data_IF_670249962553
#
_entry.id   IF_670249962553
#
_cell.length_a   1.000
_cell.length_b   1.000
_cell.length_c   1.000
_cell.angle_alpha   90.00
_cell.angle_beta   90.00
_cell.angle_gamma   90.00
#
_symmetry.space_group_name_H-M   'P 1'
#
loop_
_entity.id
_entity.type
_entity.pdbx_description
1 polymer ?
#
# COMPACT_ATOMS: atom_id res chain seq x y z
N UNK A 1 18.43 66.79 -46.21
CA UNK A 1 19.71 65.83 -45.03
C UNK A 1 18.19 64.79 -43.88
N UNK A 2 18.94 63.58 -43.68
CA UNK A 2 17.99 62.89 -43.73
C UNK A 2 18.11 62.37 -42.21
N UNK A 3 17.21 63.13 -41.00
CA UNK A 3 16.91 62.19 -39.70
C UNK A 3 15.87 60.83 -39.59
N UNK A 4 16.38 59.78 -38.69
CA UNK A 4 16.01 58.52 -39.07
C UNK A 4 15.85 58.17 -37.05
N UNK A 5 14.32 58.48 -37.32
CA UNK A 5 13.59 57.50 -35.83
C UNK A 5 13.00 57.05 -35.79
N UNK A 6 13.64 55.35 -36.09
CA UNK A 6 12.50 54.02 -36.15
C UNK A 6 12.44 53.45 -34.74
N UNK A 7 11.09 53.41 -34.50
CA UNK A 7 10.42 52.80 -33.32
C UNK A 7 10.10 51.51 -33.81
N UNK A 8 10.59 50.71 -33.10
CA UNK A 8 10.79 48.80 -33.20
C UNK A 8 9.56 48.47 -32.39
N UNK A 9 8.44 48.05 -33.17
CA UNK A 9 7.17 47.32 -32.53
C UNK A 9 7.88 45.75 -31.83
N UNK A 10 7.54 45.39 -30.61
CA UNK A 10 8.08 44.33 -29.93
C UNK A 10 6.97 43.34 -29.74
N UNK A 11 6.99 42.75 -31.44
CA UNK A 11 5.98 41.69 -30.83
C UNK A 11 6.42 40.53 -29.58
N UNK A 12 5.68 40.56 -28.67
CA UNK A 12 5.89 39.57 -27.15
C UNK A 12 5.13 38.06 -27.83
N UNK A 13 5.84 37.22 -28.43
CA UNK A 13 4.98 35.77 -28.87
C UNK A 13 4.71 35.07 -27.61
N UNK A 14 3.43 35.50 -26.92
CA UNK A 14 3.41 34.27 -25.71
C UNK A 14 3.45 33.07 -26.41
N UNK A 15 4.11 32.04 -26.14
CA UNK A 15 4.10 30.96 -26.37
C UNK A 15 3.42 30.20 -24.77
N UNK A 16 2.15 29.94 -25.19
CA UNK A 16 1.22 29.14 -24.63
C UNK A 16 1.73 27.25 -24.48
N UNK A 17 2.68 26.94 -23.51
CA UNK A 17 2.67 25.85 -22.90
C UNK A 17 1.40 25.23 -22.77
N UNK A 18 1.26 24.19 -23.63
CA UNK A 18 -0.17 23.61 -23.05
C UNK A 18 0.57 22.35 -22.10
N UNK A 19 -0.01 22.63 -20.90
CA UNK A 19 0.24 21.56 -19.28
C UNK A 19 0.12 20.76 -19.79
N UNK A 20 1.50 19.51 -20.28
CA UNK A 20 0.77 18.25 -19.94
C UNK A 20 0.01 17.48 -19.46
N UNK A 21 -1.32 17.29 -19.88
CA UNK A 21 -2.00 16.73 -18.68
C UNK A 21 -1.30 15.42 -18.08
N UNK A 22 -0.95 15.59 -16.50
CA UNK A 22 -0.47 14.88 -15.79
C UNK A 22 -1.09 13.48 -15.91
N UNK A 23 0.02 12.36 -15.79
CA UNK A 23 -0.53 10.93 -15.89
C UNK A 23 -0.83 10.17 -14.61
N UNK A 24 -2.37 10.37 -14.53
CA UNK A 24 -2.80 9.66 -13.30
C UNK A 24 -2.42 9.21 -12.43
N UNK A 25 -1.72 7.78 -13.14
CA UNK A 25 -1.29 6.29 -12.69
C UNK A 25 -0.74 5.36 -13.69
N UNK A 26 0.10 4.75 -13.54
CA UNK A 26 1.10 4.03 -14.73
C UNK A 26 1.63 2.41 -14.01
N UNK A 27 1.10 1.42 -14.46
CA UNK A 27 1.99 0.13 -14.44
C UNK A 27 2.95 -0.50 -14.79
N UNK A 28 3.60 -0.86 -14.16
CA UNK A 28 4.99 -1.73 -14.93
C UNK A 28 5.39 -3.09 -14.22
N UNK A 29 6.23 -3.77 -15.22
CA UNK A 29 6.07 -5.14 -14.54
C UNK A 29 7.27 -5.54 -14.35
N UNK A 30 8.00 -6.04 -13.33
CA UNK A 30 9.36 -6.14 -13.45
C UNK A 30 9.92 -7.40 -14.26
N UNK A 31 11.13 -7.16 -14.59
CA UNK A 31 11.64 -8.53 -15.51
C UNK A 31 12.38 -9.57 -14.64
N UNK A 32 12.23 -11.38 -15.69
CA UNK A 32 12.97 -12.18 -14.66
C UNK A 32 14.57 -11.87 -14.01
N UNK A 33 14.65 -12.25 -12.45
CA UNK A 33 15.54 -11.94 -12.04
C UNK A 33 15.38 -13.46 -11.29
N UNK A 34 17.06 -14.18 -11.44
CA UNK A 34 17.58 -14.91 -11.00
C UNK A 34 17.83 -15.72 -9.90
N UNK A 35 16.93 -14.77 -8.71
CA UNK A 35 16.40 -14.50 -7.20
C UNK A 35 15.25 -13.90 -6.77
N UNK A 36 14.40 -13.88 -5.80
CA UNK A 36 13.77 -13.16 -5.37
C UNK A 36 14.13 -11.65 -5.47
N UNK A 37 12.36 -11.27 -6.13
CA UNK A 37 12.90 -9.70 -6.18
C UNK A 37 12.53 -8.67 -4.81
N UNK A 38 13.65 -8.04 -4.83
CA UNK A 38 14.10 -7.49 -3.68
C UNK A 38 13.21 -6.58 -3.35
N UNK A 39 13.02 -6.76 -1.98
CA UNK A 39 11.33 -5.12 -1.56
C UNK A 39 11.56 -4.23 -1.52
N UNK A 40 13.39 -3.90 -1.39
CA UNK A 40 13.96 -1.97 -2.05
C UNK A 40 14.98 -2.20 -2.21
N UNK A 41 15.08 -1.53 -2.80
CA UNK A 41 16.22 -1.49 -4.25
C UNK A 41 17.37 -0.48 -3.33
N UNK A 42 18.82 -1.41 -3.84
CA UNK A 42 19.86 -0.10 -3.20
C UNK A 42 20.32 1.56 -3.20
N UNK A 43 20.62 2.12 -2.87
CA UNK A 43 21.82 3.43 -2.82
C UNK A 43 21.87 3.84 -4.30
N UNK A 44 21.26 5.01 -5.16
CA UNK A 44 21.49 4.80 -6.65
C UNK A 44 20.62 4.36 -7.29
N UNK A 45 19.79 2.94 -7.32
CA UNK A 45 18.70 2.89 -7.92
C UNK A 45 17.72 4.18 -8.15
N UNK A 46 16.88 4.62 -9.30
CA UNK A 46 16.40 5.53 -9.56
C UNK A 46 14.87 4.86 -10.18
N UNK A 47 13.94 4.77 -8.97
CA UNK A 47 12.65 4.61 -9.36
C UNK A 47 11.83 5.56 -10.43
N UNK A 48 11.12 5.68 -10.97
CA UNK A 48 10.40 6.06 -12.01
C UNK A 48 8.80 6.00 -11.88
N UNK A 49 8.17 7.55 -11.79
CA UNK A 49 6.87 7.94 -11.17
C UNK A 49 6.30 7.91 -12.68
N UNK A 50 4.93 7.87 -12.38
CA UNK A 50 3.99 8.04 -14.00
C UNK A 50 4.11 9.09 -14.97
N UNK A 51 4.84 10.39 -14.16
CA UNK A 51 5.57 11.35 -15.04
C UNK A 51 7.39 11.02 -15.66
N UNK A 52 7.54 9.68 -15.47
CA UNK A 52 8.83 9.23 -15.76
C UNK A 52 10.01 10.08 -14.68
N UNK A 53 9.67 10.66 -14.05
CA UNK A 53 10.87 11.28 -13.14
C UNK A 53 10.94 10.58 -12.03
N UNK A 54 12.34 10.65 -11.11
CA UNK A 54 12.78 10.51 -10.18
C UNK A 54 11.70 10.35 -9.21
N UNK A 55 10.64 9.03 -8.53
CA UNK A 55 10.04 9.06 -7.61
C UNK A 55 10.92 9.43 -5.99
N UNK A 56 10.03 10.11 -5.48
CA UNK A 56 10.33 10.50 -4.16
C UNK A 56 9.99 10.05 -3.12
N UNK A 57 8.74 8.77 -3.21
CA UNK A 57 8.28 8.22 -1.76
C UNK A 57 8.13 7.09 -2.83
N UNK A 58 8.65 6.08 -2.55
CA UNK A 58 8.34 4.76 -2.36
C UNK A 58 8.03 3.55 -1.55
N UNK A 59 6.42 2.87 -1.60
CA UNK A 59 6.10 1.97 -0.53
C UNK A 59 6.19 0.88 -1.51
N UNK A 60 6.47 -0.31 -0.32
CA UNK A 60 6.93 -1.57 -0.87
C UNK A 60 5.62 -2.33 -0.12
N UNK A 61 4.79 -3.52 -0.77
CA UNK A 61 3.63 -4.02 -0.11
C UNK A 61 4.54 -5.75 0.60
N UNK A 62 4.18 -5.47 1.68
CA UNK A 62 4.67 -6.59 2.32
C UNK A 62 3.22 -7.80 2.86
N UNK A 63 3.65 -8.96 2.06
CA UNK A 63 2.40 -9.90 2.00
C UNK A 63 2.34 -10.82 3.62
N UNK A 64 2.07 -10.11 4.39
CA UNK A 64 2.02 -9.97 5.72
C UNK A 64 1.29 -11.29 6.75
N UNK A 65 1.25 -11.95 7.84
CA UNK A 65 1.08 -13.03 8.25
C UNK A 65 -0.01 -12.52 9.20
N UNK A 66 -1.29 -13.96 9.68
CA UNK A 66 -2.54 -13.49 10.43
C UNK A 66 -2.08 -13.00 11.48
N UNK A 67 -0.57 -12.85 12.16
CA UNK A 67 -0.37 -12.46 13.49
C UNK A 67 0.42 -11.29 13.58
N UNK A 68 0.34 -10.62 12.35
CA UNK A 68 0.47 -9.03 12.54
C UNK A 68 2.15 -8.59 12.55
N UNK A 69 3.13 -9.84 12.56
CA UNK A 69 4.31 -9.37 12.89
C UNK A 69 4.64 -9.27 11.05
N UNK A 70 6.16 -8.28 11.37
CA UNK A 70 7.08 -8.32 10.27
C UNK A 70 8.27 -9.17 10.12
N UNK A 71 8.47 -10.48 9.62
CA UNK A 71 9.44 -10.98 9.40
C UNK A 71 9.09 -12.76 9.45
N UNK A 72 9.68 -13.62 10.00
CA UNK A 72 8.89 -15.24 9.86
C UNK A 72 9.79 -16.03 8.55
N UNK A 73 8.66 -16.32 7.58
CA UNK A 73 9.69 -16.44 6.20
C UNK A 73 9.63 -15.52 4.89
N UNK A 74 9.64 -16.19 3.70
CA UNK A 74 9.76 -15.30 2.54
C UNK A 74 9.38 -14.10 2.61
N UNK A 75 8.68 -13.69 1.92
CA UNK A 75 8.71 -12.03 1.75
C UNK A 75 8.36 -11.10 2.61
N UNK A 76 7.63 -11.52 3.84
CA UNK A 76 7.85 -11.13 5.04
C UNK A 76 9.12 -10.97 5.74
N UNK A 77 9.88 -11.92 5.74
CA UNK A 77 11.13 -12.55 6.32
C UNK A 77 12.27 -10.94 5.53
N UNK A 78 11.93 -10.78 4.45
CA UNK A 78 12.93 -9.75 3.23
C UNK A 78 12.49 -9.05 3.83
N UNK A 79 11.51 -8.37 4.54
CA UNK A 79 11.12 -7.12 4.97
C UNK A 79 11.76 -6.41 6.52
N UNK A 80 11.60 -7.70 7.06
CA UNK A 80 12.67 -7.76 8.17
C UNK A 80 13.90 -7.37 8.16
N UNK A 81 14.87 -7.92 7.21
CA UNK A 81 15.79 -8.18 6.82
C UNK A 81 16.32 -6.71 6.04
N UNK A 82 15.66 -5.98 5.68
CA UNK A 82 15.88 -4.77 4.95
C UNK A 82 15.17 -3.98 5.83
N UNK A 83 15.04 -3.80 6.77
CA UNK A 83 14.24 -2.72 7.61
C UNK A 83 15.36 -2.74 8.88
N UNK A 84 15.52 -3.83 9.22
CA UNK A 84 16.26 -3.89 10.42
C UNK A 84 17.60 -3.23 10.42
N UNK A 85 18.14 -2.64 11.57
CA UNK A 85 19.86 -2.19 11.26
C UNK A 85 20.99 -2.94 11.75
N UNK A 86 20.79 -4.42 12.54
CA UNK A 86 21.53 -5.48 12.59
C UNK A 86 20.34 -6.73 12.31
N UNK A 87 21.92 -7.77 11.55
CA UNK A 87 20.38 -8.98 11.44
C UNK A 87 20.34 -9.83 12.75
N UNK A 88 20.95 -9.98 13.87
CA UNK A 88 20.48 -10.15 14.69
C UNK A 88 19.51 -9.39 15.74
N UNK A 89 19.11 -8.17 15.33
CA UNK A 89 17.98 -7.89 15.82
C UNK A 89 16.53 -8.23 15.87
N UNK A 90 15.82 -8.59 16.83
CA UNK A 90 14.58 -9.22 17.06
C UNK A 90 13.52 -7.74 17.22
N UNK A 91 14.05 -6.80 17.82
CA UNK A 91 12.89 -5.85 18.27
C UNK A 91 11.90 -5.49 17.33
N UNK A 92 12.27 -5.64 15.64
CA UNK A 92 11.35 -5.20 14.65
C UNK A 92 9.84 -6.08 15.11
N UNK A 93 10.36 -7.34 15.07
CA UNK A 93 9.50 -8.74 14.72
C UNK A 93 8.60 -8.66 16.03
N UNK A 94 9.44 -8.65 16.84
CA UNK A 94 8.00 -8.03 18.44
C UNK A 94 7.09 -7.30 18.65
N UNK A 95 7.73 -5.88 18.07
CA UNK A 95 7.36 -4.45 17.95
C UNK A 95 6.28 -4.46 17.17
N UNK A 96 6.72 -4.98 16.12
CA UNK A 96 5.20 -4.74 15.54
C UNK A 96 4.43 -5.67 15.69
N UNK A 97 3.67 -7.18 15.64
CA UNK A 97 2.71 -7.52 16.47
C UNK A 97 2.22 -6.47 17.60
N UNK A 98 3.00 -5.85 18.15
CA UNK A 98 1.95 -4.86 19.16
C UNK A 98 1.25 -3.49 18.18
N UNK A 99 2.70 -3.23 17.54
CA UNK A 99 1.87 -1.47 17.05
C UNK A 99 0.78 -2.09 16.10
N UNK A 100 0.71 -3.15 14.98
CA UNK A 100 -0.07 -3.35 14.47
C UNK A 100 -1.21 -3.79 14.93
N UNK A 101 -1.41 -4.11 16.01
CA UNK A 101 -2.81 -4.67 16.61
C UNK A 101 -3.32 -3.27 17.85
N UNK A 102 -1.97 -2.47 17.82
CA UNK A 102 -2.84 -1.73 18.84
C UNK A 102 -3.42 -0.44 18.12
N UNK A 103 -3.07 -0.24 16.48
CA UNK A 103 -3.26 0.77 15.66
C UNK A 103 -4.60 0.16 15.57
N UNK A 104 -5.26 -0.93 15.23
CA UNK A 104 -6.56 -1.67 15.20
C UNK A 104 -7.31 -1.02 16.58
N UNK A 105 -6.47 -0.93 17.76
CA UNK A 105 -7.59 -0.92 19.09
C UNK A 105 -7.53 0.11 19.37
N UNK A 106 -6.86 1.10 18.35
CA UNK A 106 -6.83 2.71 18.72
C UNK A 106 -8.42 3.19 17.90
N UNK A 107 -8.34 2.34 16.29
CA UNK A 107 -9.22 2.68 15.75
C UNK A 107 -10.18 2.53 15.84
N UNK A 108 -10.85 1.23 16.79
CA UNK A 108 -11.97 1.03 17.15
C UNK A 108 -12.22 1.77 18.85
N UNK A 109 -11.12 2.07 19.29
CA UNK A 109 -11.71 2.45 20.37
C UNK A 109 -11.75 1.39 21.45
N UNK A 110 -10.68 0.02 21.00
CA UNK A 110 -10.85 -0.86 22.19
C UNK A 110 -9.68 -0.55 22.94
N UNK A 111 -9.95 -0.66 24.60
CA UNK A 111 -9.04 -0.50 25.84
C UNK A 111 -8.36 -1.94 25.66
N UNK A 112 -6.75 -1.43 25.84
CA UNK A 112 -5.78 -2.67 26.37
C UNK A 112 -6.25 -2.48 27.86
N UNK A 113 -6.38 -3.90 28.03
CA UNK A 113 -6.61 -4.40 29.75
C UNK A 113 -4.09 -4.49 29.60
N UNK A 114 -4.39 -4.27 30.87
CA UNK A 114 -2.77 -4.00 30.96
C UNK A 114 -2.15 -5.48 31.88
N UNK A 115 -0.83 -5.94 31.09
CA UNK A 115 0.00 -7.03 31.44
C UNK A 115 -0.20 -7.98 30.69
N UNK A 116 -0.49 -8.14 29.01
CA UNK A 116 -0.29 -8.91 28.53
C UNK A 116 0.51 -8.57 27.27
N UNK A 117 1.87 -8.78 26.97
CA UNK A 117 1.97 -9.39 25.73
C UNK A 117 1.31 -9.97 24.94
N UNK A 118 1.10 -9.84 23.83
CA UNK A 118 0.06 -10.36 22.55
C UNK A 118 0.47 -11.24 21.94
N UNK A 119 -0.18 -12.36 22.96
CA UNK A 119 0.59 -13.77 22.49
C UNK A 119 -1.21 -14.28 21.58
N UNK A 120 -0.47 -15.07 21.01
CA UNK A 120 -1.46 -15.84 20.27
C UNK A 120 -2.84 -15.27 20.80
N UNK A 121 -3.38 -15.90 21.68
CA UNK A 121 -4.63 -16.20 22.92
C UNK A 121 -5.31 -14.54 23.15
N UNK A 122 -4.97 -13.80 23.56
CA UNK A 122 -5.29 -12.31 24.06
C UNK A 122 -4.82 -11.49 22.21
N UNK A 123 -4.24 -11.72 21.57
CA UNK A 123 -4.40 -11.29 20.29
C UNK A 123 -5.63 -11.58 19.04
N UNK A 124 -6.23 -12.97 19.60
CA UNK A 124 -7.36 -13.40 19.07
C UNK A 124 -8.43 -12.70 20.09
N UNK A 125 -8.73 -12.55 21.30
CA UNK A 125 -9.30 -11.82 21.58
C UNK A 125 -9.68 -10.42 21.20
N UNK A 126 -8.33 -9.79 21.05
CA UNK A 126 -8.53 -8.33 20.81
C UNK A 126 -9.29 -8.15 19.91
N UNK A 127 -8.99 -9.02 18.40
CA UNK A 127 -9.12 -8.85 16.99
C UNK A 127 -10.74 -9.42 17.19
N UNK A 128 -11.76 -10.18 17.84
CA UNK A 128 -13.16 -10.41 18.39
C UNK A 128 -13.95 -9.21 18.94
N UNK A 129 -13.36 -8.40 19.59
CA UNK A 129 -13.33 -6.92 19.79
C UNK A 129 -13.48 -5.81 19.14
N UNK A 130 -12.11 -5.88 18.23
CA UNK A 130 -12.70 -5.16 16.84
C UNK A 130 -13.45 -5.97 15.61
N UNK A 131 -13.80 -6.74 15.92
CA UNK A 131 -14.76 -7.26 14.76
C UNK A 131 -16.27 -7.05 14.98
N UNK A 132 -16.31 -7.26 16.69
CA UNK A 132 -17.54 -7.01 17.13
C UNK A 132 -18.12 -5.20 16.62
N UNK A 133 -16.74 -3.97 17.32
CA UNK A 133 -16.60 -3.03 17.02
C UNK A 133 -16.59 -2.41 15.20
N UNK A 134 -16.11 -3.40 14.40
CA UNK A 134 -16.14 -2.94 12.96
C UNK A 134 -17.81 -3.18 12.28
N UNK A 135 -18.51 -3.95 13.06
CA UNK A 135 -19.87 -4.21 12.38
C UNK A 135 -20.79 -3.29 13.10
N UNK A 136 -20.37 -2.18 14.35
CA UNK A 136 -21.30 -1.51 14.89
C UNK A 136 -20.76 0.08 14.80
N UNK A 137 -19.53 0.30 13.90
CA UNK A 137 -19.23 1.61 13.80
C UNK A 137 -19.00 1.96 12.12
N UNK A 138 -19.38 2.60 11.68
CA UNK A 138 -19.03 3.31 10.24
C UNK A 138 -17.67 3.51 9.84
N UNK A 139 -16.73 2.40 9.83
CA UNK A 139 -15.36 3.38 9.86
C UNK A 139 -14.85 2.45 8.37
N UNK A 140 -15.55 1.92 7.93
CA UNK A 140 -15.24 0.92 6.35
C UNK A 140 -14.81 1.98 5.38
N UNK A 141 -13.91 1.85 4.61
CA UNK A 141 -13.48 2.80 3.68
C UNK A 141 -12.87 3.96 4.08
N UNK A 142 -12.71 4.23 5.51
CA UNK A 142 -11.60 5.02 6.42
C UNK A 142 -9.88 4.57 6.61
N UNK A 143 -9.34 6.05 6.20
CA UNK A 143 -7.85 6.12 6.42
C UNK A 143 -7.99 6.34 8.07
N UNK A 144 -7.76 5.60 8.72
CA UNK A 144 -6.72 5.82 10.59
C UNK A 144 -5.37 6.22 10.27
N UNK A 145 -5.53 7.60 10.92
CA UNK A 145 -3.91 7.82 11.85
C UNK A 145 -3.91 7.19 13.00
N UNK A 146 -2.74 6.59 13.43
CA UNK A 146 -2.13 6.02 14.50
C UNK A 146 -1.35 7.00 15.19
N UNK A 147 -1.94 7.56 16.22
CA UNK A 147 -0.61 8.98 17.08
C UNK A 147 -0.06 8.07 17.96
N UNK A 148 0.62 7.08 18.11
CA UNK A 148 0.78 6.74 19.33
C UNK A 148 2.53 6.62 18.78
N UNK A 149 2.55 6.89 17.18
CA UNK A 149 4.48 7.40 17.25
C UNK A 149 4.77 8.52 17.25
N UNK A 150 3.76 9.59 18.09
CA UNK A 150 3.91 10.98 18.33
C UNK A 150 5.11 11.30 19.16
N UNK A 151 5.43 12.23 19.72
CA UNK A 151 6.43 12.54 20.73
C UNK A 151 5.23 11.95 21.95
N UNK A 152 6.08 11.62 23.00
CA UNK A 152 5.12 11.42 24.35
C UNK A 152 4.05 10.13 24.23
N UNK A 153 4.15 9.62 22.82
CA UNK A 153 3.19 8.18 22.77
C UNK A 153 3.89 6.97 23.01
N UNK A 154 2.76 6.13 23.31
CA UNK A 154 3.35 4.58 23.45
C UNK A 154 4.29 3.70 22.52
N UNK A 155 4.71 4.16 21.10
CA UNK A 155 5.51 4.15 20.32
C UNK A 155 6.62 5.04 19.96
N UNK A 156 6.72 6.19 20.75
CA UNK A 156 7.29 7.51 20.36
C UNK A 156 8.92 6.87 20.04
N UNK A 157 9.51 5.82 20.91
CA UNK A 157 10.96 5.52 20.70
C UNK A 157 10.94 4.19 20.07
N UNK A 158 9.74 4.27 18.70
CA UNK A 158 10.64 3.57 17.76
C UNK A 158 11.26 3.43 17.06
N UNK A 159 12.44 2.87 16.61
CA UNK A 159 13.85 2.66 16.33
C UNK A 159 13.51 2.19 14.95
N UNK A 160 12.39 1.86 14.13
CA UNK A 160 12.29 1.37 12.88
C UNK A 160 10.51 2.35 11.82
N UNK A 161 9.77 2.62 12.99
CA UNK A 161 8.41 3.16 12.17
C UNK A 161 8.76 4.90 12.75
N UNK A 162 8.19 5.29 11.82
CA UNK A 162 7.93 7.08 12.38
C UNK A 162 6.67 7.03 12.43
N UNK A 163 5.57 6.84 11.60
CA UNK A 163 4.34 6.83 11.31
C UNK A 163 3.58 5.87 11.28
N UNK A 164 2.56 5.82 10.90
CA UNK A 164 1.52 4.66 10.63
C UNK A 164 -0.09 4.85 11.05
N UNK A 165 -0.61 4.50 9.83
CA UNK A 165 -2.07 4.90 8.84
C UNK A 165 -2.68 3.37 9.09
N UNK A 166 -3.90 2.66 9.32
CA UNK A 166 -4.60 1.83 9.08
C UNK A 166 -5.81 2.05 8.22
N UNK A 167 -5.65 1.19 6.63
CA UNK A 167 -7.13 1.33 6.15
C UNK A 167 -8.07 0.21 6.30
N UNK A 168 -9.44 1.03 6.79
CA UNK A 168 -9.82 -0.16 6.98
C UNK A 168 -10.72 -0.63 5.59
N UNK A 169 -11.15 -1.93 5.24
CA UNK A 169 -11.50 -2.41 4.33
C UNK A 169 -13.37 -2.22 4.48
N UNK A 170 -13.44 -2.09 3.32
CA UNK A 170 -15.01 -1.94 2.90
C UNK A 170 -15.66 -3.07 2.77
N UNK A 171 -15.38 -4.25 2.91
CA UNK A 171 -15.92 -5.03 2.64
C UNK A 171 -15.06 -6.26 3.48
N UNK A 172 -15.61 -7.46 4.07
CA UNK A 172 -15.35 -8.53 5.10
C UNK A 172 -15.73 -9.94 4.66
N UNK A 173 -15.15 -10.30 3.79
CA UNK A 173 -15.37 -12.22 3.26
C UNK A 173 -15.29 -12.98 4.33
N UNK A 174 -16.02 -13.54 4.96
CA UNK A 174 -16.44 -14.50 6.96
C UNK A 174 -15.35 -15.85 6.47
N UNK A 175 -15.57 -16.45 5.00
CA UNK A 175 -14.56 -17.70 4.73
C UNK A 175 -12.96 -17.39 5.19
N UNK A 176 -12.60 -15.89 4.92
CA UNK A 176 -11.28 -15.79 5.03
C UNK A 176 -10.40 -15.33 6.23
N UNK A 177 -11.89 -15.04 7.46
CA UNK A 177 -11.19 -15.10 8.63
C UNK A 177 -10.60 -16.18 9.32
N UNK A 178 -9.19 -15.47 10.09
CA UNK A 178 -8.16 -16.62 10.78
C UNK A 178 -7.38 -16.35 11.96
N UNK A 179 -7.65 -16.71 13.13
CA UNK A 179 -7.20 -16.51 14.43
C UNK A 179 -7.83 -14.69 14.71
N UNK A 180 -9.05 -14.63 14.48
CA UNK A 180 -9.53 -13.56 14.54
C UNK A 180 -9.66 -12.35 13.63
N UNK A 181 -8.99 -12.69 13.12
CA UNK A 181 -8.61 -11.31 11.97
C UNK A 181 -8.86 -11.50 10.48
N UNK A 182 -10.07 -10.38 10.23
CA UNK A 182 -10.41 -10.75 8.68
C UNK A 182 -9.15 -9.80 7.86
N UNK A 183 -8.64 -10.69 6.33
CA UNK A 183 -8.03 -9.79 5.78
C UNK A 183 -8.07 -8.60 4.94
N UNK A 184 -7.33 -7.96 4.10
CA UNK A 184 -7.59 -7.03 3.25
C UNK A 184 -7.50 -5.41 4.18
N UNK A 185 -7.30 -5.29 4.91
CA UNK A 185 -6.86 -3.86 5.75
C UNK A 185 -5.36 -3.85 5.63
N UNK A 186 -5.20 -2.68 5.43
CA UNK A 186 -4.07 -2.28 4.68
C UNK A 186 -3.04 -1.42 5.81
N UNK A 187 -2.36 -1.89 6.23
CA UNK A 187 -1.39 -0.76 7.12
C UNK A 187 -0.43 -0.04 6.19
N UNK A 188 0.27 1.45 6.45
CA UNK A 188 0.79 2.10 5.75
C UNK A 188 2.19 2.48 6.91
N UNK A 189 2.91 1.91 7.00
CA UNK A 189 4.15 2.24 8.13
C UNK A 189 5.21 3.16 7.66
N UNK A 190 5.35 4.33 7.96
CA UNK A 190 6.41 5.00 7.70
C UNK A 190 7.82 5.08 8.17
N UNK A 191 8.88 4.39 7.20
CA UNK A 191 10.30 3.92 8.07
C UNK A 191 10.61 5.26 8.60
N UNK A 192 11.55 5.08 9.86
CA UNK A 192 12.08 6.16 10.37
C UNK A 192 13.80 6.03 9.67
N UNK A 193 13.98 5.08 9.04
CA UNK A 193 15.40 5.40 8.30
C UNK A 193 14.98 4.72 6.81
N UNK A 194 15.78 5.44 5.53
CA UNK A 194 15.56 4.46 4.10
C UNK A 194 16.51 3.23 4.07
N UNK A 195 15.48 1.94 4.17
CA UNK A 195 16.45 1.12 3.37
C UNK A 195 17.39 0.91 2.30
N UNK A 196 18.49 0.70 2.96
CA UNK A 196 19.14 0.28 1.97
C UNK A 196 20.48 1.83 1.55
N UNK A 197 19.90 2.80 1.98
CA UNK A 197 20.56 4.33 2.00
C UNK A 197 19.94 4.97 0.24
N UNK A 198 18.87 4.33 0.11
CA UNK A 198 17.87 4.99 -0.69
C UNK A 198 16.88 5.92 -0.06
N UNK A 199 16.76 7.62 -0.76
CA UNK A 199 15.88 8.30 0.01
C UNK A 199 14.48 7.75 -0.80
N UNK A 200 14.63 7.22 -1.64
CA UNK A 200 13.29 6.94 -1.90
C UNK A 200 12.16 6.09 -1.17
N UNK A 201 13.19 4.71 -0.37
CA UNK A 201 12.54 4.08 0.14
C UNK A 201 11.90 4.24 1.02
N UNK A 202 10.69 4.82 1.30
CA UNK A 202 10.19 5.30 2.53
C UNK A 202 8.98 4.67 3.68
N UNK A 203 8.48 3.71 3.14
CA UNK A 203 6.94 3.01 3.66
C UNK A 203 7.06 1.88 3.19
N UNK A 204 6.71 0.65 4.33
CA UNK A 204 6.14 -0.56 3.91
C UNK A 204 4.90 -0.52 3.81
N UNK A 205 3.67 -0.95 2.87
CA UNK A 205 2.58 -1.15 3.28
C UNK A 205 2.50 -3.16 3.69
N UNK A 206 1.82 -2.90 4.73
CA UNK A 206 1.26 -4.58 5.47
C UNK A 206 0.40 -5.00 5.37
N UNK A 207 -0.25 -6.32 4.22
CA UNK A 207 -1.08 -6.34 4.05
C UNK A 207 -1.39 -7.93 4.52
N UNK A 208 -2.54 -8.58 5.02
CA UNK A 208 -2.74 -10.17 5.57
C UNK A 208 -3.68 -10.37 4.26
N UNK A 209 -3.25 -11.21 3.38
CA UNK A 209 -4.46 -11.48 2.35
C UNK A 209 -5.02 -13.07 2.72
N UNK A 210 -6.36 -12.92 1.60
CA UNK A 210 -6.73 -13.92 1.88
C UNK A 210 -5.81 -15.67 2.42
N UNK A 211 -6.57 -16.58 2.71
CA UNK A 211 -5.91 -17.35 2.68
C UNK A 211 -7.22 -19.04 2.38
N UNK A 212 -6.46 -19.39 1.03
CA UNK A 212 -7.52 -20.39 0.54
C UNK A 212 -7.45 -21.70 1.51
N UNK A 213 -8.86 -22.14 2.13
CA UNK A 213 -8.93 -22.97 3.23
C UNK A 213 -9.38 -24.34 2.67
N UNK A 214 -9.92 -25.53 2.94
CA UNK A 214 -10.46 -26.24 2.83
C UNK A 214 -12.17 -25.78 2.39
N UNK A 215 -12.96 -24.85 3.52
CA UNK A 215 -14.31 -24.24 3.36
C UNK A 215 -14.10 -22.85 2.19
N UNK A 216 -12.95 -22.40 2.01
CA UNK A 216 -13.42 -21.70 1.11
C UNK A 216 -13.69 -22.24 -0.78
N UNK A 217 -14.38 -21.15 -1.52
CA UNK A 217 -14.25 -21.52 -2.58
C UNK A 217 -13.08 -20.69 -3.63
N UNK A 218 -13.13 -21.36 -4.71
CA UNK A 218 -11.78 -20.62 -5.37
C UNK A 218 -12.93 -19.26 -6.48
N UNK A 219 -13.52 -18.64 -6.48
CA UNK A 219 -14.33 -17.42 -6.74
C UNK A 219 -14.36 -16.51 -5.79
N UNK A 220 -14.78 -17.00 -4.44
CA UNK A 220 -14.97 -16.14 -3.56
C UNK A 220 -13.12 -16.34 -2.54
N UNK A 221 -12.25 -16.76 -3.09
CA UNK A 221 -10.55 -16.34 -3.00
C UNK A 221 -10.64 -15.53 -3.64
N UNK A 222 -11.10 -15.49 -5.17
CA UNK A 222 -10.76 -14.10 -6.02
C UNK A 222 -11.12 -13.17 -5.91
N UNK A 223 -12.40 -12.69 -5.18
CA UNK A 223 -12.82 -12.10 -4.87
C UNK A 223 -11.93 -11.40 -3.31
N UNK A 224 -12.02 -12.03 -2.35
CA UNK A 224 -11.38 -11.68 -1.64
C UNK A 224 -9.98 -10.95 -2.00
N UNK A 225 -9.05 -11.22 -3.34
CA UNK A 225 -7.95 -10.92 -3.69
C UNK A 225 -7.90 -9.42 -4.68
N UNK A 226 -9.60 -9.57 -5.34
CA UNK A 226 -9.60 -8.30 -5.72
C UNK A 226 -10.14 -7.12 -4.50
N UNK A 227 -10.70 -7.37 -3.68
CA UNK A 227 -11.18 -6.76 -2.47
C UNK A 227 -9.51 -6.07 -1.99
N UNK A 228 -8.77 -6.95 -1.94
CA UNK A 228 -6.84 -6.69 -1.33
C UNK A 228 -6.69 -5.45 -2.57
N UNK A 229 -6.81 -5.73 -3.73
CA UNK A 229 -6.48 -5.00 -4.48
C UNK A 229 -7.54 -3.55 -4.72
N UNK A 230 -8.38 -3.61 -4.49
CA UNK A 230 -9.22 -1.61 -4.10
C UNK A 230 -8.40 -1.29 -3.15
N UNK A 231 -8.18 -2.29 -1.52
CA UNK A 231 -8.03 -1.14 -0.68
C UNK A 231 -6.26 -0.64 -0.84
N UNK A 232 -5.49 -1.68 -1.73
CA UNK A 232 -4.22 -1.27 -1.69
C UNK A 232 -4.34 0.58 -2.67
N UNK A 233 -4.97 0.45 -3.36
CA UNK A 233 -5.43 1.33 -4.20
C UNK A 233 -5.99 2.65 -3.31
N UNK A 234 -7.24 2.40 -2.52
CA UNK A 234 -7.92 3.37 -1.81
C UNK A 234 -6.92 3.71 -0.48
N UNK A 235 -6.15 3.07 0.39
CA UNK A 235 -5.25 3.37 1.44
C UNK A 235 -4.15 4.72 0.39
N UNK A 236 -4.11 4.42 -0.45
CA UNK A 236 -2.47 5.05 -1.24
C UNK A 236 -3.05 6.55 -1.37
N UNK A 237 -4.68 6.12 -1.87
CA UNK A 237 -5.71 7.69 -2.32
C UNK A 237 -5.58 8.08 -0.91
N UNK A 238 -5.87 7.70 -0.30
CA UNK A 238 -6.41 8.54 1.31
C UNK A 238 -5.15 8.83 1.51
N UNK A 239 -4.53 8.27 1.85
CA UNK A 239 -3.06 8.82 2.59
C UNK A 239 -2.43 9.99 1.32
N UNK A 240 -2.48 10.03 0.52
CA UNK A 240 -1.50 11.40 -0.54
C UNK A 240 -3.01 12.35 -0.68
N UNK A 241 -4.11 12.04 -0.16
CA UNK A 241 -5.10 13.48 -0.12
C UNK A 241 -5.62 14.21 1.50
N UNK A 242 -5.27 13.06 2.54
CA UNK A 242 -5.74 13.90 3.67
C UNK A 242 -4.55 14.28 4.31
N UNK A 243 -3.21 14.04 3.41
CA UNK A 243 -1.84 15.00 3.98
C UNK A 243 -1.79 16.39 3.39
N UNK A 244 -2.78 17.15 3.56
CA UNK A 244 -2.96 18.27 2.99
C UNK A 244 -1.78 18.97 3.81
N UNK A 245 -0.86 18.72 4.71
CA UNK A 245 -0.04 19.72 4.97
C UNK A 245 1.33 19.77 3.95
N UNK A 246 2.20 21.13 3.34
CA UNK A 246 2.56 21.06 2.23
C UNK A 246 3.82 20.21 2.29
N UNK A 247 4.51 19.85 3.10
CA UNK A 247 5.83 19.23 3.66
C UNK A 247 5.73 17.85 3.88
N UNK A 248 4.25 17.14 3.50
CA UNK A 248 3.88 15.60 3.53
C UNK A 248 3.86 15.21 2.43
N UNK A 249 5.22 14.11 2.19
CA UNK A 249 5.61 13.41 0.52
C UNK A 249 4.78 12.50 0.71
N UNK A 250 3.92 12.52 -0.78
CA UNK A 250 3.28 11.46 -1.42
C UNK A 250 3.70 10.39 -2.05
N UNK A 251 2.95 8.70 -1.75
CA UNK A 251 3.69 7.59 -1.90
C UNK A 251 3.32 8.07 -3.70
N UNK A 252 4.43 8.21 -4.59
CA UNK A 252 4.37 7.74 -6.01
C UNK A 252 5.02 7.11 -6.56
N UNK A 253 5.46 5.66 -5.72
CA UNK A 253 5.56 4.80 -6.52
C UNK A 253 5.28 3.22 -5.25
N UNK A 254 4.73 2.24 -6.10
CA UNK A 254 4.62 1.20 -4.67
C UNK A 254 5.11 0.06 -5.81
N UNK A 255 5.37 -0.93 -4.98
CA UNK A 255 5.76 -2.03 -5.60
C UNK A 255 5.18 -3.32 -4.34
N UNK A 256 4.65 -4.10 -6.02
CA UNK A 256 3.38 -4.91 -4.81
C UNK A 256 3.63 -6.64 -5.61
N UNK A 257 3.69 -7.11 -4.44
CA UNK A 257 4.37 -8.70 -4.65
C UNK A 257 2.39 -9.36 -4.98
N UNK A 258 3.30 -10.79 -5.26
CA UNK A 258 1.96 -11.77 -5.31
C UNK A 258 0.92 -12.35 -4.13
N UNK A 259 0.91 -11.24 -3.38
CA UNK A 259 0.01 -11.07 -2.37
C UNK A 259 -0.77 -12.29 -2.49
N UNK A 260 -1.28 -13.56 -1.36
CA UNK A 260 -1.88 -14.47 -1.57
C UNK A 260 -1.53 -15.55 -2.66
N UNK A 261 -0.26 -15.33 -3.55
CA UNK A 261 0.19 -15.71 -4.93
C UNK A 261 0.84 -17.39 -3.87
N UNK A 262 1.93 -17.48 -2.87
CA UNK A 262 2.29 -18.11 -2.33
C UNK A 262 1.44 -19.49 -1.04
N UNK A 263 2.04 -19.85 -0.33
CA UNK A 263 1.34 -20.82 0.68
C UNK A 263 0.41 -20.18 1.27
N UNK A 264 -0.76 -19.22 0.98
CA UNK A 264 -2.02 -18.76 1.16
C UNK A 264 -2.83 -18.81 -0.09
N UNK A 265 -2.06 -19.08 -1.04
CA UNK A 265 -3.17 -19.41 -2.78
C UNK A 265 -4.07 -20.31 -2.07
N UNK A 266 -5.21 -20.47 -2.84
CA UNK A 266 -6.58 -21.40 -3.12
C UNK A 266 -6.05 -22.25 -3.87
N UNK A 267 -6.26 -23.89 -4.04
CA UNK A 267 -5.26 -25.14 -5.18
C UNK A 267 -6.28 -24.49 -6.17
N UNK A 268 -7.44 -24.90 -6.05
CA UNK A 268 -8.48 -24.38 -7.35
C UNK A 268 -8.30 -23.26 -8.33
N UNK A 269 -6.99 -22.52 -7.88
CA UNK A 269 -6.87 -20.76 -8.72
C UNK A 269 -5.07 -20.44 -8.94
N UNK A 270 -5.11 -20.19 -9.98
CA UNK A 270 -3.82 -20.04 -10.66
C UNK A 270 -3.07 -18.80 -10.29
N UNK A 271 -1.87 -18.66 -10.30
CA UNK A 271 -1.19 -17.72 -9.97
C UNK A 271 -1.41 -16.21 -10.89
N UNK A 272 -2.04 -16.46 -11.96
CA UNK A 272 -2.29 -16.00 -13.10
C UNK A 272 -3.89 -15.24 -12.53
N UNK A 273 -4.82 -15.86 -12.25
CA UNK A 273 -6.05 -15.60 -11.68
C UNK A 273 -5.90 -14.88 -10.44
N UNK A 274 -4.81 -14.80 -9.62
CA UNK A 274 -4.36 -14.30 -8.05
C UNK A 274 -4.21 -12.52 -8.74
N UNK A 275 -3.14 -12.83 -9.72
CA UNK A 275 -2.85 -11.40 -10.27
C UNK A 275 -3.90 -10.52 -10.75
N UNK A 276 -4.64 -11.40 -11.58
CA UNK A 276 -5.86 -10.83 -12.60
C UNK A 276 -6.62 -10.60 -11.43
N UNK A 277 -6.96 -11.08 -10.45
CA UNK A 277 -8.24 -10.46 -9.29
C UNK A 277 -7.59 -9.31 -8.91
N UNK A 278 -6.15 -9.13 -8.43
CA UNK A 278 -5.24 -8.32 -7.42
C UNK A 278 -5.41 -6.68 -8.78
N UNK A 279 -5.25 -6.98 -10.04
CA UNK A 279 -4.59 -6.15 -11.07
C UNK A 279 -6.22 -5.50 -11.07
N UNK A 280 -7.12 -6.02 -11.22
CA UNK A 280 -8.87 -5.83 -11.42
C UNK A 280 -8.82 -4.92 -10.40
N UNK A 281 -8.64 -4.95 -9.13
CA UNK A 281 -9.29 -4.15 -7.60
C UNK A 281 -8.49 -2.87 -8.17
N UNK A 282 -7.13 -2.82 -8.12
CA UNK A 282 -6.32 -1.75 -8.17
C UNK A 282 -7.06 -1.03 -9.31
N UNK A 283 -7.13 -1.44 -10.45
CA UNK A 283 -7.48 -0.58 -11.60
C UNK A 283 -8.89 -0.19 -11.87
N UNK A 284 -10.01 -0.64 -11.20
CA UNK A 284 -11.23 -0.34 -10.48
C UNK A 284 -11.32 1.29 -9.88
N UNK A 285 -10.47 1.10 -8.81
CA UNK A 285 -10.62 2.65 -8.05
C UNK A 285 -9.85 3.59 -8.53
N UNK A 286 -8.61 3.51 -10.03
CA UNK A 286 -8.43 4.32 -10.48
C UNK A 286 -8.76 4.76 -11.57
N UNK A 287 -10.07 4.09 -12.50
CA UNK A 287 -10.76 4.11 -13.62
C UNK A 287 -12.39 4.76 -12.64
N UNK A 288 -12.57 4.04 -11.51
CA UNK A 288 -13.87 4.82 -11.20
C UNK A 288 -13.92 6.65 -10.93
N UNK A 289 -12.64 6.96 -10.25
CA UNK A 289 -12.17 8.28 -10.14
C UNK A 289 -12.49 9.50 -11.58
N UNK A 290 -12.91 8.86 -12.84
CA UNK A 290 -13.02 8.75 -13.58
C UNK A 290 -13.72 8.97 -14.10
N UNK A 291 -15.14 8.22 -13.83
CA UNK A 291 -16.37 8.10 -14.62
C UNK A 291 -17.58 8.83 -13.36
N UNK A 292 -17.28 9.09 -12.25
CA UNK A 292 -18.54 9.55 -11.44
C UNK A 292 -18.34 11.02 -11.31
N UNK A 293 -17.70 12.03 -12.36
CA UNK A 293 -17.72 13.33 -12.53
C UNK A 293 -18.76 14.17 -13.36
N UNK A 294 -20.18 13.53 -12.98
CA UNK A 294 -21.03 14.14 -13.51
C UNK A 294 -22.00 14.36 -12.65
N UNK A 295 -21.99 14.61 -11.61
CA UNK A 295 -22.95 15.30 -10.54
C UNK A 295 -22.27 15.81 -8.87
N UNK A 296 -21.28 16.16 -8.89
CA UNK A 296 -20.81 16.54 -8.33
C UNK A 296 -19.54 17.99 -8.39
N UNK A 297 -19.99 18.95 -8.05
CA UNK A 297 -18.96 19.87 -8.13
C UNK A 297 -17.85 19.66 -6.82
N UNK A 298 -16.83 19.37 -6.89
CA UNK A 298 -16.00 19.36 -6.24
C UNK A 298 -14.53 18.32 -6.95
N UNK A 299 -13.80 18.62 -7.29
CA UNK A 299 -12.11 17.87 -7.60
C UNK A 299 -12.05 16.52 -7.66
N UNK A 300 -11.94 15.95 -9.15
CA UNK A 300 -11.72 14.58 -9.21
C UNK A 300 -10.74 13.96 -7.75
N UNK A 301 -11.70 12.85 -8.01
CA UNK A 301 -10.93 11.76 -7.03
C UNK A 301 -9.73 11.05 -7.18
N UNK A 302 -9.06 11.87 -8.72
CA UNK A 302 -7.85 10.94 -9.14
C UNK A 302 -6.88 10.64 -8.09
N UNK A 303 -6.35 9.69 -7.80
CA UNK A 303 -4.50 9.02 -7.71
C UNK A 303 -4.00 9.61 -8.68
N UNK A 304 -2.92 10.89 -8.68
CA UNK A 304 -2.09 11.45 -9.35
C UNK A 304 -0.05 10.95 -9.41
N UNK A 305 0.13 10.95 -10.44
CA UNK A 305 1.05 10.55 -10.47
C UNK A 305 1.82 8.89 -9.55
N UNK A 306 1.36 8.03 -9.70
CA UNK A 306 1.16 6.93 -8.54
C UNK A 306 1.94 5.59 -10.07
N UNK A 307 3.12 5.13 -10.24
CA UNK A 307 2.95 3.60 -10.39
C UNK A 307 3.36 2.70 -9.78
N UNK A 308 2.38 1.83 -9.75
CA UNK A 308 1.54 0.42 -9.53
C UNK A 308 2.94 -0.61 -10.22
N UNK A 309 4.05 -1.43 -9.75
CA UNK A 309 5.07 -1.82 -10.07
C UNK A 309 4.80 -3.37 -9.56
N UNK A 310 4.45 -4.04 -10.40
CA UNK A 310 4.43 -5.35 -9.72
C UNK A 310 5.43 -6.48 -9.58
N UNK A 311 6.21 -6.85 -8.82
CA UNK A 311 7.33 -7.82 -8.82
C UNK A 311 7.82 -9.12 -9.74
N UNK A 312 8.63 -9.62 -9.79
CA UNK A 312 8.87 -10.63 -10.95
C UNK A 312 7.67 -12.01 -10.33
N UNK A 313 6.88 -12.13 -10.84
CA UNK A 313 6.52 -14.20 -10.34
C UNK A 313 6.33 -14.77 -11.27
N UNK A 314 6.99 -15.48 -12.10
CA UNK A 314 6.94 -15.89 -12.88
C UNK A 314 5.98 -15.74 -14.11
N UNK A 315 6.56 -14.17 -14.66
CA UNK A 315 5.08 -13.69 -15.74
C UNK A 315 3.71 -13.46 -14.93
N UNK A 316 3.57 -14.12 -13.52
CA UNK A 316 1.92 -14.27 -14.01
C UNK A 316 1.22 -12.68 -13.71
N UNK A 317 1.86 -11.48 -13.54
CA UNK A 317 1.39 -10.30 -13.41
C UNK A 317 1.04 -9.93 -14.76
N UNK A 318 2.05 -9.92 -15.10
CA UNK A 318 2.23 -9.45 -16.88
C UNK A 318 1.29 -10.08 -17.44
N UNK A 319 1.47 -11.64 -17.67
CA UNK A 319 0.37 -12.29 -18.27
C UNK A 319 -1.11 -11.78 -17.79
N UNK A 320 -1.41 -11.91 -16.79
CA UNK A 320 -2.49 -11.78 -16.57
C UNK A 320 -3.20 -10.12 -17.10
N UNK A 321 -2.25 -9.40 -16.76
CA UNK A 321 -2.05 -7.58 -17.22
C UNK A 321 -2.86 -8.12 -18.78
N UNK A 322 -2.00 -8.56 -19.71
CA UNK A 322 -2.49 -9.02 -21.36
C UNK A 322 -3.61 -9.71 -21.38
N UNK A 323 -3.81 -10.42 -20.63
CA UNK A 323 -5.12 -11.10 -20.27
C UNK A 323 -6.83 -10.35 -19.84
N UNK A 324 -6.06 -9.35 -19.11
CA UNK A 324 -7.50 -8.01 -18.83
C UNK A 324 -7.81 -7.01 -20.43
N UNK A 325 -6.62 -7.25 -20.65
CA UNK A 325 -6.74 -6.40 -21.65
C UNK A 325 -7.24 -4.34 -21.47
N UNK A 326 -6.34 -4.60 -20.36
CA UNK A 326 -6.58 -3.08 -20.13
C UNK A 326 -5.39 -1.78 -20.80
N UNK A 327 -6.22 -0.89 -21.37
CA UNK A 327 -5.56 0.10 -21.53
C UNK A 327 -4.51 1.28 -20.38
N UNK A 328 -3.39 0.89 -20.88
CA UNK A 328 -2.26 2.78 -20.27
C UNK A 328 -3.08 3.65 -20.58
#
# INVERSE_FOLDING_TARGET
>A
MTDTSATATVAASAAASAAASAVPFKYTFEDPVSYFTPVYEKSGHIYKNAEDKPATFMGSLNAGDEQLYIGGGAINKAFNIAIRTDNYDTTLYDLSTQMHLSCYMDCYNVKEEEDLVPDRYSRTKYLNKINTAYFNNKKEGTLHHFNAFKEGGKFADNPYIADMYLYVSESRLTDFQSNGLYPADIFIDILKKAPYNNEANKAMLYCVGPKGLAGSTADNFKDAVYIVGKNIANAIYLYNINNNTPDTEKIDYVRICLISGGGFKHEGVSHIEVAESLIKGIHEVNEMNEVNVMNVMNSKKQITNVVYNFAYDNDAFKQAYDNLGLKD
#
